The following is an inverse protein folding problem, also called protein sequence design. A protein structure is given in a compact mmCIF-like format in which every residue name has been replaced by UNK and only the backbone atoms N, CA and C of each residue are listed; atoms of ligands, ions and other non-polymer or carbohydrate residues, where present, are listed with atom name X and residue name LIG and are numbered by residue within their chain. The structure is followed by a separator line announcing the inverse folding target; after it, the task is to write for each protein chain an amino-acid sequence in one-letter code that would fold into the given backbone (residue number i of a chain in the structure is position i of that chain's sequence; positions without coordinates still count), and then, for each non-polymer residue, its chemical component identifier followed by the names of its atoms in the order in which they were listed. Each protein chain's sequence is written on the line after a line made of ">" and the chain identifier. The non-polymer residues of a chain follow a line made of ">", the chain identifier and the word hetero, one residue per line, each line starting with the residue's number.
data_IF_444083535446
#
_entry.id   IF_444083535446
#
_cell.length_a   1.000
_cell.length_b   1.000
_cell.length_c   1.000
_cell.angle_alpha   90.00
_cell.angle_beta   90.00
_cell.angle_gamma   90.00
#
_symmetry.space_group_name_H-M   'P 1'
#
loop_
_entity.id
_entity.type
_entity.pdbx_description
1 polymer ?
#
# COMPACT_ATOMS: atom_id res chain seq x y z
N UNK A 1 84.19 -1.40 9.42
CA UNK A 1 83.14 -1.62 10.52
C UNK A 1 82.16 -2.80 10.36
N UNK A 2 82.32 -3.68 12.00
CA UNK A 2 81.88 -5.07 12.05
C UNK A 2 80.19 -5.07 12.14
N UNK A 3 79.54 -5.87 11.41
CA UNK A 3 78.31 -5.62 11.19
C UNK A 3 77.87 -6.81 12.60
N UNK A 4 76.83 -6.43 13.82
CA UNK A 4 76.42 -7.20 14.73
C UNK A 4 75.04 -7.55 14.35
N UNK A 5 74.51 -8.61 14.92
CA UNK A 5 73.38 -8.94 14.41
C UNK A 5 72.15 -8.15 15.17
N UNK A 6 71.39 -7.94 15.19
CA UNK A 6 70.23 -7.14 15.81
C UNK A 6 69.44 -8.00 17.02
N UNK A 7 69.57 -9.24 16.69
CA UNK A 7 69.03 -10.17 17.88
C UNK A 7 69.81 -10.89 18.52
N UNK A 8 71.24 -11.36 18.00
CA UNK A 8 71.63 -12.21 18.75
C UNK A 8 72.81 -11.71 19.23
N UNK A 9 72.97 -10.87 19.20
CA UNK A 9 74.35 -9.76 18.79
C UNK A 9 75.68 -10.35 18.69
N UNK A 10 75.86 -11.36 18.12
CA UNK A 10 76.77 -11.83 17.20
C UNK A 10 77.26 -11.33 16.42
N UNK A 11 78.72 -11.32 16.27
CA UNK A 11 79.54 -10.78 14.87
C UNK A 11 79.24 -11.08 13.61
N UNK A 12 79.02 -10.55 12.96
CA UNK A 12 78.79 -10.88 11.12
C UNK A 12 79.70 -10.96 10.35
N UNK A 13 80.79 -10.40 10.58
CA UNK A 13 81.74 -9.58 10.37
C UNK A 13 82.34 -8.39 9.38
N UNK A 14 82.66 -8.56 8.55
CA UNK A 14 83.06 -6.85 7.70
C UNK A 14 82.38 -6.90 5.95
N UNK A 15 81.55 -8.25 6.19
CA UNK A 15 80.77 -8.60 4.97
C UNK A 15 79.02 -8.88 5.56
N UNK A 16 78.04 -7.99 4.73
CA UNK A 16 76.74 -8.09 4.79
C UNK A 16 76.03 -9.50 4.62
N UNK A 17 76.08 -10.33 5.60
CA UNK A 17 75.00 -11.63 5.40
C UNK A 17 74.17 -11.26 5.68
N UNK A 18 72.76 -11.72 4.98
CA UNK A 18 71.47 -11.48 5.15
C UNK A 18 70.85 -12.67 5.81
N UNK A 19 71.69 -13.75 6.42
CA UNK A 19 70.82 -14.60 7.41
C UNK A 19 72.01 -14.60 9.04
N UNK A 20 71.94 -14.39 9.44
CA UNK A 20 73.23 -14.90 10.90
C UNK A 20 73.36 -16.43 11.03
N UNK A 21 74.20 -16.32 10.77
CA UNK A 21 75.03 -17.94 11.40
C UNK A 21 74.54 -18.63 12.58
N UNK A 22 74.58 -17.72 13.69
CA UNK A 22 74.22 -18.25 15.02
C UNK A 22 72.76 -18.08 15.45
N UNK A 23 71.66 -17.55 14.64
CA UNK A 23 70.58 -17.46 15.03
C UNK A 23 69.81 -18.13 13.89
N UNK A 24 70.09 -17.83 12.77
CA UNK A 24 69.10 -17.98 11.26
C UNK A 24 68.36 -17.49 11.19
N UNK A 25 68.37 -16.13 11.81
CA UNK A 25 67.56 -14.80 11.44
C UNK A 25 67.55 -14.12 10.27
N UNK A 26 66.68 -13.94 9.55
CA UNK A 26 66.76 -13.38 8.14
C UNK A 26 66.46 -11.85 8.81
N UNK A 27 67.40 -10.78 7.84
CA UNK A 27 67.13 -9.32 8.66
C UNK A 27 67.63 -8.22 7.62
N UNK A 28 66.92 -7.57 7.22
CA UNK A 28 66.83 -6.34 5.82
C UNK A 28 68.02 -5.35 5.88
N UNK A 29 69.16 -5.47 5.84
CA UNK A 29 70.17 -4.75 5.35
C UNK A 29 70.46 -3.78 4.79
N UNK A 30 70.36 -2.51 5.00
CA UNK A 30 70.88 -1.12 3.61
C UNK A 30 71.92 -1.77 3.06
N UNK A 31 71.92 -2.17 2.11
CA UNK A 31 72.87 -2.34 1.16
C UNK A 31 73.87 -1.32 0.77
N UNK A 32 75.34 -1.16 1.15
CA UNK A 32 75.39 0.14 0.95
C UNK A 32 76.12 -0.12 -0.79
N UNK A 33 75.27 1.55 -1.10
CA UNK A 33 75.11 1.95 -2.76
C UNK A 33 76.36 2.15 -3.07
N UNK A 34 76.39 2.12 -4.17
CA UNK A 34 77.87 2.61 -4.51
C UNK A 34 77.11 4.47 -5.10
N UNK A 35 78.03 5.82 -4.73
CA UNK A 35 77.96 6.66 -5.26
C UNK A 35 77.15 7.41 -6.64
N UNK A 36 77.64 5.95 -7.44
CA UNK A 36 76.68 6.12 -9.02
C UNK A 36 75.33 5.76 -8.91
N UNK A 37 74.79 4.50 -8.08
CA UNK A 37 73.66 3.84 -7.71
C UNK A 37 72.53 5.12 -7.00
N UNK A 38 73.43 5.91 -6.00
CA UNK A 38 72.81 6.92 -4.97
C UNK A 38 71.99 7.73 -6.51
N UNK A 39 72.88 8.40 -7.31
CA UNK A 39 72.74 9.27 -7.90
C UNK A 39 71.53 8.85 -9.26
N UNK A 40 71.95 7.40 -9.95
CA UNK A 40 70.65 6.96 -10.46
C UNK A 40 69.53 6.68 -9.63
N UNK A 41 69.16 6.44 -8.65
CA UNK A 41 67.85 6.32 -7.39
C UNK A 41 67.42 7.78 -7.22
N UNK A 42 68.46 9.08 -6.99
CA UNK A 42 67.86 10.25 -6.60
C UNK A 42 67.31 10.68 -8.03
N UNK A 43 67.82 10.37 -9.25
CA UNK A 43 67.05 10.85 -10.66
C UNK A 43 65.76 9.94 -10.82
N UNK A 44 65.88 8.75 -10.21
CA UNK A 44 64.29 7.83 -10.82
C UNK A 44 63.17 8.79 -9.87
N UNK A 45 63.57 8.63 -8.26
CA UNK A 45 62.49 9.46 -7.20
C UNK A 45 62.14 10.96 -7.97
N UNK A 46 62.71 11.71 -8.47
CA UNK A 46 62.74 13.02 -9.06
C UNK A 46 61.68 12.78 -10.44
N UNK A 47 62.21 11.91 -11.17
CA UNK A 47 61.19 11.35 -11.80
C UNK A 47 59.62 10.96 -11.41
N UNK A 48 59.78 10.40 -10.32
CA UNK A 48 58.20 9.61 -10.00
C UNK A 48 57.52 10.96 -8.86
N UNK A 49 58.34 11.71 -8.52
CA UNK A 49 58.16 12.72 -7.82
C UNK A 49 57.28 13.94 -8.92
N UNK A 50 58.32 13.85 -10.05
CA UNK A 50 57.20 14.52 -10.84
C UNK A 50 56.03 14.86 -11.23
N UNK A 51 56.05 13.07 -11.37
CA UNK A 51 54.76 12.28 -12.08
C UNK A 51 53.23 12.45 -11.34
N UNK A 52 54.10 12.25 -9.71
CA UNK A 52 52.76 12.39 -8.88
C UNK A 52 52.47 13.85 -8.60
N UNK A 53 53.01 14.76 -8.74
CA UNK A 53 52.67 16.32 -9.18
C UNK A 53 51.78 16.50 -10.08
N UNK A 54 51.62 16.25 -11.70
CA UNK A 54 51.38 16.21 -12.67
C UNK A 54 49.71 15.60 -12.46
N UNK A 55 49.95 14.33 -11.75
CA UNK A 55 48.52 13.55 -11.78
C UNK A 55 47.59 14.11 -10.57
N UNK A 56 48.57 15.10 -9.27
CA UNK A 56 47.46 15.82 -8.67
C UNK A 56 47.11 17.17 -9.08
N UNK A 57 48.01 17.38 -10.11
CA UNK A 57 47.40 18.94 -10.23
C UNK A 57 46.08 18.38 -11.44
N UNK A 58 46.13 17.58 -11.88
CA UNK A 58 44.95 16.44 -13.15
C UNK A 58 43.23 16.69 -12.26
N UNK A 59 44.14 15.85 -11.09
CA UNK A 59 42.53 15.46 -10.17
C UNK A 59 42.28 16.61 -9.28
N UNK A 60 43.30 17.99 -9.43
CA UNK A 60 42.84 19.06 -8.48
C UNK A 60 42.53 19.93 -9.62
N UNK A 61 41.97 19.56 -10.54
CA UNK A 61 41.49 20.69 -11.48
C UNK A 61 39.35 20.73 -10.79
N UNK A 62 39.51 21.11 -9.72
CA UNK A 62 37.82 21.45 -9.12
C UNK A 62 36.95 21.88 -10.58
N UNK A 63 35.90 20.86 -10.63
CA UNK A 63 35.00 21.85 -11.50
C UNK A 63 34.66 22.86 -11.11
N UNK A 64 34.73 23.91 -11.86
CA UNK A 64 34.18 25.26 -11.15
C UNK A 64 33.06 25.40 -11.27
N UNK A 65 32.73 25.72 -9.98
CA UNK A 65 31.25 25.79 -9.53
C UNK A 65 29.93 26.56 -10.12
N UNK A 66 30.72 27.87 -10.72
CA UNK A 66 29.97 28.75 -11.39
C UNK A 66 29.52 28.57 -12.56
N UNK A 67 30.11 27.14 -13.34
CA UNK A 67 29.99 26.51 -14.53
C UNK A 67 28.46 25.85 -14.49
N UNK A 68 28.36 25.31 -13.28
CA UNK A 68 27.21 24.76 -13.08
C UNK A 68 25.91 26.02 -13.11
N UNK A 69 26.15 27.12 -12.73
CA UNK A 69 25.09 27.90 -12.33
C UNK A 69 24.47 28.80 -13.60
N UNK A 70 25.56 28.57 -15.10
CA UNK A 70 24.96 28.96 -16.05
C UNK A 70 23.32 28.76 -16.86
N UNK A 71 22.85 29.70 -17.10
CA UNK A 71 21.44 30.09 -17.38
C UNK A 71 21.08 28.86 -18.18
N UNK A 72 21.86 28.33 -19.09
CA UNK A 72 21.89 27.00 -20.19
C UNK A 72 21.82 26.01 -19.14
N UNK A 73 22.43 25.55 -18.60
CA UNK A 73 22.48 24.53 -17.40
C UNK A 73 21.32 24.36 -16.62
N UNK A 74 20.94 25.53 -15.88
CA UNK A 74 19.59 25.52 -15.53
C UNK A 74 18.54 24.74 -15.87
N UNK A 75 18.32 25.71 -17.39
CA UNK A 75 17.27 25.52 -18.32
C UNK A 75 17.46 24.12 -18.87
N UNK A 76 18.43 22.99 -18.97
CA UNK A 76 18.53 21.83 -19.15
C UNK A 76 18.14 20.89 -17.69
N UNK A 77 18.60 21.13 -16.36
CA UNK A 77 17.98 20.42 -15.26
C UNK A 77 16.92 20.45 -15.07
N UNK A 78 15.77 22.24 -15.33
CA UNK A 78 14.88 22.37 -14.98
C UNK A 78 13.82 21.46 -16.21
N UNK A 79 14.34 21.05 -17.84
CA UNK A 79 13.77 20.87 -18.56
C UNK A 79 13.67 18.84 -18.64
N UNK A 80 15.04 18.29 -18.00
CA UNK A 80 14.76 16.89 -17.62
C UNK A 80 13.91 16.59 -16.36
N UNK A 81 14.11 17.65 -15.36
CA UNK A 81 12.83 17.65 -14.11
C UNK A 81 11.53 17.82 -14.59
N UNK A 82 11.70 18.57 -15.34
CA UNK A 82 9.44 18.52 -15.46
C UNK A 82 9.28 17.18 -17.15
N UNK A 83 10.02 16.59 -17.98
CA UNK A 83 10.12 15.14 -18.73
C UNK A 83 10.14 14.18 -17.73
N UNK A 84 11.05 14.00 -16.60
CA UNK A 84 10.97 13.10 -15.71
C UNK A 84 8.96 12.48 -14.74
N UNK A 85 8.93 14.31 -14.36
CA UNK A 85 7.63 14.87 -13.78
C UNK A 85 6.66 14.26 -14.55
N UNK A 86 6.70 14.58 -16.08
CA UNK A 86 5.65 14.76 -17.11
C UNK A 86 5.30 12.77 -16.91
N UNK A 87 6.41 12.14 -17.09
CA UNK A 87 6.31 10.45 -17.32
C UNK A 87 5.63 10.25 -16.33
N UNK A 88 5.91 10.01 -15.01
CA UNK A 88 5.21 10.20 -13.85
C UNK A 88 3.99 9.99 -13.73
N UNK A 89 3.58 11.14 -13.80
CA UNK A 89 1.73 11.61 -13.89
C UNK A 89 1.07 10.99 -14.88
N UNK A 90 1.94 10.66 -16.02
CA UNK A 90 1.46 9.89 -16.95
C UNK A 90 0.91 8.37 -16.75
N UNK A 91 2.04 7.98 -16.09
CA UNK A 91 2.18 6.49 -15.45
C UNK A 91 1.05 6.05 -14.42
N UNK A 92 0.64 7.08 -13.26
CA UNK A 92 0.08 7.19 -12.59
C UNK A 92 -1.73 7.36 -12.69
N UNK A 93 -1.99 8.12 -14.17
CA UNK A 93 -2.84 8.26 -14.52
C UNK A 93 -3.54 7.28 -15.56
N UNK A 94 -2.94 6.56 -16.13
CA UNK A 94 -3.12 5.24 -16.50
C UNK A 94 -3.97 4.17 -15.63
N UNK A 95 -3.76 3.70 -14.55
CA UNK A 95 -4.10 3.03 -13.19
C UNK A 95 -5.24 3.48 -13.13
N UNK A 96 -5.44 4.38 -13.16
CA UNK A 96 -6.98 5.46 -12.51
C UNK A 96 -8.27 5.07 -13.25
N UNK A 97 -8.00 4.28 -14.24
CA UNK A 97 -9.22 4.18 -15.36
C UNK A 97 -10.00 2.28 -15.21
N UNK A 98 -10.15 2.34 -14.22
CA UNK A 98 -11.22 1.65 -13.51
C UNK A 98 -12.65 2.56 -13.77
N UNK A 99 -13.21 2.59 -15.00
CA UNK A 99 -14.71 3.09 -14.90
C UNK A 99 -15.02 3.06 -13.41
N UNK A 100 -15.16 4.67 -12.75
CA UNK A 100 -15.55 4.54 -11.20
C UNK A 100 -16.97 4.64 -11.58
N UNK A 101 -17.60 4.25 -11.29
CA UNK A 101 -19.37 3.91 -11.12
C UNK A 101 -19.79 5.05 -10.64
N UNK A 102 -20.15 6.23 -11.98
CA UNK A 102 -20.72 7.61 -11.97
C UNK A 102 -21.21 7.79 -10.44
N UNK A 103 -20.99 9.47 -9.71
CA UNK A 103 -21.76 9.86 -8.54
C UNK A 103 -23.13 9.32 -8.36
N UNK A 104 -23.86 9.27 -9.62
CA UNK A 104 -25.29 8.85 -9.79
C UNK A 104 -25.06 7.39 -9.31
N UNK A 105 -24.74 6.40 -10.05
CA UNK A 105 -24.41 5.17 -9.28
C UNK A 105 -24.10 4.41 -8.00
N UNK A 106 -23.26 5.42 -7.41
CA UNK A 106 -22.72 5.21 -5.91
C UNK A 106 -23.14 5.25 -5.16
N UNK A 107 -24.61 6.89 -5.31
CA UNK A 107 -25.67 7.19 -4.65
C UNK A 107 -27.13 6.18 -4.83
N UNK A 108 -26.90 5.76 -6.08
CA UNK A 108 -27.92 4.79 -6.18
C UNK A 108 -28.32 3.37 -5.58
N UNK A 109 -27.01 2.68 -5.57
CA UNK A 109 -26.21 1.54 -4.50
C UNK A 109 -26.34 1.90 -3.02
N UNK A 110 -25.77 3.06 -2.56
CA UNK A 110 -26.00 3.49 -1.24
C UNK A 110 -27.68 3.47 -0.51
N UNK A 111 -28.46 4.00 -1.72
CA UNK A 111 -29.58 4.06 -1.43
C UNK A 111 -30.41 3.31 -0.91
N UNK A 112 -30.08 1.82 -2.42
CA UNK A 112 -30.44 0.44 -2.32
C UNK A 112 -30.04 0.17 -1.12
N UNK A 113 -29.23 0.12 -0.79
CA UNK A 113 -28.52 -0.76 0.15
C UNK A 113 -29.53 -0.30 1.86
N UNK A 114 -29.49 0.79 1.97
CA UNK A 114 -30.58 1.70 3.06
C UNK A 114 -31.54 0.56 3.29
N UNK A 115 -32.61 0.84 2.08
CA UNK A 115 -33.68 0.14 1.78
C UNK A 115 -33.55 -1.42 1.59
N UNK A 116 -32.99 -2.02 1.33
CA UNK A 116 -32.50 -3.52 1.24
C UNK A 116 -32.43 -3.44 3.56
N UNK A 117 -31.49 -2.97 3.72
CA UNK A 117 -31.59 -2.65 5.38
C UNK A 117 -33.01 -2.81 6.26
N UNK A 118 -33.60 -1.61 5.73
CA UNK A 118 -34.84 -1.39 6.34
C UNK A 118 -35.80 -2.29 5.79
N UNK A 119 -36.18 -2.95 4.78
CA UNK A 119 -37.07 -4.04 4.68
C UNK A 119 -36.41 -5.47 5.45
N UNK A 120 -35.21 -5.43 5.83
CA UNK A 120 -34.83 -6.58 7.00
C UNK A 120 -35.54 -6.22 8.41
N UNK A 121 -35.14 -5.03 8.87
CA UNK A 121 -35.75 -4.53 10.11
C UNK A 121 -37.42 -4.52 10.07
N UNK A 122 -38.35 -3.82 8.67
CA UNK A 122 -39.29 -4.21 8.79
C UNK A 122 -39.83 -5.78 9.22
N UNK A 123 -39.06 -7.02 8.06
CA UNK A 123 -39.61 -7.91 8.57
C UNK A 123 -39.33 -8.49 9.86
N UNK A 124 -38.02 -8.14 10.75
CA UNK A 124 -37.79 -8.35 11.80
C UNK A 124 -39.25 -8.11 12.89
N UNK A 125 -39.37 -6.86 12.61
CA UNK A 125 -40.68 -6.86 13.35
C UNK A 125 -42.03 -6.75 13.43
N UNK A 126 -42.55 -6.91 12.36
CA UNK A 126 -43.59 -7.20 11.79
C UNK A 126 -43.77 -8.50 11.41
N UNK A 127 -43.13 -9.54 11.01
CA UNK A 127 -42.46 -10.88 10.60
C UNK A 127 -42.91 -11.13 9.45
N UNK A 128 -43.18 -10.05 8.48
CA UNK A 128 -43.69 -10.47 7.18
C UNK A 128 -43.33 -9.23 6.45
N UNK A 129 -42.92 -9.27 5.00
CA UNK A 129 -42.27 -8.21 4.18
C UNK A 129 -43.46 -7.18 3.96
N UNK A 130 -43.16 -5.86 3.64
CA UNK A 130 -44.16 -5.01 3.13
C UNK A 130 -45.22 -5.75 1.81
N UNK A 131 -46.51 -5.55 1.74
CA UNK A 131 -46.97 -5.86 0.59
C UNK A 131 -47.00 -4.92 -0.59
N UNK A 132 -46.35 -4.92 -1.33
CA UNK A 132 -46.45 -4.34 -3.05
C UNK A 132 -47.56 -4.16 -3.72
N UNK A 133 -48.44 -5.06 -3.20
CA UNK A 133 -50.10 -4.26 -3.79
C UNK A 133 -50.09 -3.47 -3.20
N UNK A 134 -50.43 -3.45 -1.94
CA UNK A 134 -50.81 -2.23 -1.64
C UNK A 134 -50.16 -0.87 -1.01
N UNK A 135 -49.31 -0.44 -0.08
CA UNK A 135 -47.90 0.06 0.29
C UNK A 135 -46.89 0.16 0.20
N UNK A 136 -46.35 -1.45 -0.35
CA UNK A 136 -44.59 -1.18 -0.66
C UNK A 136 -43.78 -0.83 -0.16
N UNK A 137 -43.00 -0.28 -0.94
CA UNK A 137 -41.97 0.57 -0.15
C UNK A 137 -42.38 1.76 0.79
N UNK A 138 -43.72 2.31 0.47
CA UNK A 138 -44.39 3.40 1.45
C UNK A 138 -44.22 2.57 3.09
N UNK A 139 -44.63 1.72 3.59
CA UNK A 139 -44.49 0.73 5.04
C UNK A 139 -43.45 1.16 5.04
N UNK A 140 -42.14 1.70 4.75
CA UNK A 140 -41.20 1.75 5.61
C UNK A 140 -41.17 2.99 6.08
N UNK A 141 -41.73 4.10 5.66
CA UNK A 141 -42.09 5.49 6.34
C UNK A 141 -43.05 5.95 6.92
N UNK A 142 -44.10 5.15 6.54
CA UNK A 142 -45.54 5.73 7.52
C UNK A 142 -45.99 4.19 7.71
N UNK A 143 -46.88 4.24 9.19
CA UNK A 143 -47.25 3.37 9.88
C UNK A 143 -49.09 3.28 9.67
N UNK A 144 -48.43 1.96 8.45
CA UNK A 144 -50.00 1.38 7.85
C UNK A 144 -51.14 0.74 9.18
N UNK A 145 -51.38 0.71 10.11
CA UNK A 145 -51.33 -0.08 11.30
C UNK A 145 -51.02 -1.42 11.61
N UNK A 146 -49.80 -1.89 11.29
CA UNK A 146 -49.55 -2.96 11.12
C UNK A 146 -48.77 -3.34 12.43
N UNK A 147 -48.94 -4.60 13.05
CA UNK A 147 -48.91 -5.06 14.63
C UNK A 147 -47.32 -5.43 14.27
N UNK A 148 -46.65 -4.96 15.32
CA UNK A 148 -45.74 -5.22 15.72
C UNK A 148 -44.63 -4.03 14.92
N UNK A 149 -45.30 -2.88 14.30
CA UNK A 149 -44.42 -1.65 13.17
C UNK A 149 -44.07 -1.00 14.69
N UNK A 150 -42.14 -0.60 14.63
CA UNK A 150 -41.67 0.27 15.83
C UNK A 150 -41.25 0.98 15.22
N UNK A 151 -41.57 1.68 14.27
CA UNK A 151 -40.94 3.14 13.21
C UNK A 151 -40.63 3.38 12.03
N UNK A 152 -40.49 4.29 11.88
CA UNK A 152 -40.21 4.96 10.58
C UNK A 152 -39.16 4.09 9.96
N UNK A 153 -38.94 2.84 9.09
CA UNK A 153 -37.50 2.37 9.28
C UNK A 153 -36.10 3.56 8.30
N UNK A 154 -36.91 4.09 7.22
CA UNK A 154 -36.49 5.46 6.41
C UNK A 154 -37.16 6.44 6.62
N UNK A 155 -36.48 7.77 6.35
CA UNK A 155 -37.18 9.00 6.64
C UNK A 155 -37.84 9.70 6.25
N UNK A 156 -37.54 9.08 4.43
CA UNK A 156 -38.21 9.24 3.39
C UNK A 156 -38.06 8.36 2.04
N UNK A 157 -38.88 7.94 1.53
CA UNK A 157 -38.68 7.16 0.04
C UNK A 157 -38.10 8.84 -1.16
N UNK A 158 -37.00 8.30 -1.59
CA UNK A 158 -36.81 9.24 -2.64
C UNK A 158 -36.68 8.62 -3.82
N UNK A 159 -36.64 8.70 -5.08
CA UNK A 159 -36.24 8.47 -6.06
C UNK A 159 -34.92 8.46 -6.73
N UNK A 160 -34.35 7.33 -7.58
CA UNK A 160 -33.16 7.27 -7.84
C UNK A 160 -32.61 8.49 -8.37
N UNK A 161 -31.47 8.05 -8.38
CA UNK A 161 -30.44 9.59 -9.53
C UNK A 161 -31.00 10.18 -10.84
N UNK A 162 -32.05 8.84 -10.91
CA UNK A 162 -32.15 9.73 -12.98
C UNK A 162 -33.76 9.81 -12.60
N UNK A 163 -34.06 9.73 -11.12
CA UNK A 163 -35.76 10.15 -11.23
C UNK A 163 -36.83 9.02 -11.11
N UNK A 164 -35.75 7.99 -11.47
CA UNK A 164 -37.15 6.39 -11.38
C UNK A 164 -37.40 6.05 -9.91
N UNK A 165 -38.37 6.10 -10.17
CA UNK A 165 -38.99 4.97 -8.33
C UNK A 165 -38.39 3.85 -8.48
N UNK A 166 -37.78 3.07 -7.45
CA UNK A 166 -37.30 2.04 -7.03
C UNK A 166 -38.08 0.95 -6.88
N UNK A 167 -38.05 0.08 -7.80
CA UNK A 167 -38.96 -1.14 -8.09
C UNK A 167 -38.44 -1.78 -6.65
N UNK A 168 -39.30 -2.80 -6.40
CA UNK A 168 -39.84 -3.83 -5.34
C UNK A 168 -41.02 -4.58 -5.40
N UNK A 169 -40.18 -6.19 -5.34
CA UNK A 169 -41.39 -7.60 -5.91
C UNK A 169 -40.98 -8.43 -4.89
N UNK A 170 -41.92 -8.82 -4.55
CA UNK A 170 -42.08 -10.08 -3.35
C UNK A 170 -42.10 -11.21 -4.34
N UNK A 171 -41.23 -12.20 -4.20
CA UNK A 171 -41.13 -13.65 -5.14
C UNK A 171 -41.87 -14.54 -4.42
N UNK A 172 -42.01 -15.65 -4.69
CA UNK A 172 -42.85 -16.61 -4.22
C UNK A 172 -42.02 -17.62 -3.46
N UNK A 173 -41.03 -17.40 -3.30
CA UNK A 173 -40.31 -17.82 -2.24
C UNK A 173 -39.94 -17.35 -0.70
N UNK A 174 -40.67 -16.20 -0.36
CA UNK A 174 -40.49 -15.62 0.18
C UNK A 174 -38.94 -14.86 0.31
N UNK A 175 -38.25 -14.57 -0.61
CA UNK A 175 -37.01 -13.53 -1.31
C UNK A 175 -37.96 -12.00 -2.05
N UNK A 176 -37.19 -11.42 -1.51
CA UNK A 176 -37.38 -9.86 -1.88
C UNK A 176 -36.37 -9.46 -2.64
N UNK A 177 -36.71 -8.60 -3.79
CA UNK A 177 -35.80 -7.84 -5.00
C UNK A 177 -36.26 -6.66 -5.01
N UNK A 178 -35.38 -5.87 -4.50
CA UNK A 178 -35.45 -4.26 -5.02
C UNK A 178 -34.31 -3.89 -5.81
N UNK A 179 -34.65 -2.91 -6.70
CA UNK A 179 -33.92 -2.48 -7.55
C UNK A 179 -33.88 -1.16 -7.81
N UNK A 180 -32.98 -0.14 -8.59
CA UNK A 180 -33.25 0.83 -9.66
C UNK A 180 -33.66 0.23 -10.84
N UNK A 181 -33.50 1.01 -11.81
CA UNK A 181 -34.03 1.00 -13.00
C UNK A 181 -32.81 1.58 -14.11
N UNK A 182 -32.20 2.08 -13.50
CA UNK A 182 -30.79 2.91 -13.85
C UNK A 182 -31.06 3.95 -15.22
N UNK A 183 -29.65 4.24 -15.62
CA UNK A 183 -30.51 5.72 -16.43
C UNK A 183 -31.49 5.16 -17.68
N UNK A 184 -31.78 3.68 -18.12
CA UNK A 184 -32.60 3.67 -19.62
C UNK A 184 -34.18 3.24 -18.89
N UNK A 185 -33.96 3.45 -17.59
CA UNK A 185 -35.26 3.72 -16.85
C UNK A 185 -36.28 2.40 -17.62
N UNK A 186 -35.82 1.48 -17.52
CA UNK A 186 -36.53 0.24 -17.72
C UNK A 186 -35.97 -1.13 -17.02
N UNK A 187 -36.88 -1.94 -16.88
CA UNK A 187 -36.92 -3.07 -15.68
C UNK A 187 -36.31 -4.53 -16.60
N UNK A 188 -35.23 -4.94 -16.12
CA UNK A 188 -34.53 -6.58 -16.41
C UNK A 188 -33.76 -6.26 -17.21
N UNK A 189 -33.02 -5.00 -17.48
CA UNK A 189 -31.80 -4.52 -18.18
C UNK A 189 -30.80 -4.62 -17.43
N UNK A 190 -29.33 -4.73 -17.78
CA UNK A 190 -28.27 -4.80 -17.62
C UNK A 190 -27.44 -3.86 -16.92
N UNK A 191 -28.30 -2.46 -16.71
CA UNK A 191 -27.94 -1.59 -16.04
C UNK A 191 -28.71 -1.00 -14.44
N UNK A 192 -29.72 -2.00 -14.24
CA UNK A 192 -30.06 -2.35 -13.32
C UNK A 192 -29.20 -2.26 -11.84
N UNK A 193 -29.83 -1.75 -10.95
CA UNK A 193 -28.46 -1.64 -9.83
C UNK A 193 -29.52 -2.33 -8.73
N UNK A 194 -28.87 -3.33 -8.05
CA UNK A 194 -29.52 -4.07 -6.89
C UNK A 194 -28.37 -3.88 -5.91
N UNK A 195 -28.73 -4.26 -4.55
CA UNK A 195 -28.28 -3.89 -3.49
C UNK A 195 -27.39 -5.21 -3.38
N UNK A 196 -26.38 -4.88 -2.17
CA UNK A 196 -25.90 -6.18 -1.50
C UNK A 196 -26.86 -7.60 -1.10
N UNK A 197 -26.71 -8.55 -1.31
CA UNK A 197 -27.82 -9.71 -0.88
C UNK A 197 -27.76 -9.87 0.77
N UNK A 198 -26.82 -9.47 1.38
CA UNK A 198 -26.43 -9.65 2.34
C UNK A 198 -27.17 -8.71 3.68
N UNK A 199 -27.37 -7.24 2.77
CA UNK A 199 -27.80 -6.06 3.66
C UNK A 199 -29.27 -6.27 4.04
N UNK A 200 -29.90 -6.93 3.55
CA UNK A 200 -31.28 -7.79 3.80
C UNK A 200 -31.35 -8.55 4.96
N UNK A 201 -30.37 -9.36 5.48
CA UNK A 201 -29.84 -9.40 6.54
C UNK A 201 -29.94 -8.74 7.62
N UNK A 202 -30.65 -8.59 8.56
CA UNK A 202 -29.83 -7.89 9.85
C UNK A 202 -29.24 -9.09 10.65
N UNK A 203 -27.88 -8.75 10.17
CA UNK A 203 -27.28 -9.79 11.01
C UNK A 203 -26.83 -9.34 12.52
N UNK A 204 -26.45 -10.05 13.46
CA UNK A 204 -25.89 -9.37 14.71
C UNK A 204 -25.87 -8.08 15.02
N UNK A 205 -25.10 -7.47 14.13
CA UNK A 205 -24.96 -5.91 14.33
C UNK A 205 -25.86 -5.15 14.81
N UNK A 206 -26.96 -5.25 14.85
CA UNK A 206 -28.08 -4.38 15.53
C UNK A 206 -28.63 -4.92 17.13
N UNK A 207 -28.01 -6.14 17.36
CA UNK A 207 -28.09 -6.89 18.58
C UNK A 207 -26.26 -6.60 19.34
N UNK A 208 -25.16 -6.38 18.14
CA UNK A 208 -24.07 -6.17 19.20
C UNK A 208 -23.64 -4.93 20.15
N UNK A 209 -24.63 -4.14 20.32
CA UNK A 209 -24.58 -3.61 21.61
C UNK A 209 -25.62 -3.77 22.52
N UNK A 210 -26.30 -5.19 22.77
CA UNK A 210 -26.86 -5.63 23.88
C UNK A 210 -26.34 -7.13 24.29
N UNK A 211 -25.41 -7.59 23.84
CA UNK A 211 -24.55 -8.29 23.67
C UNK A 211 -23.00 -8.21 24.07
N UNK A 212 -22.57 -7.90 25.31
CA UNK A 212 -20.63 -7.65 25.39
C UNK A 212 -20.04 -8.82 24.15
N UNK A 213 -19.26 -7.96 23.88
CA UNK A 213 -17.97 -9.50 23.01
C UNK A 213 -17.82 -10.38 24.17
N UNK A 214 -17.49 -10.46 25.13
CA UNK A 214 -17.14 -11.31 25.88
C UNK A 214 -17.96 -12.55 26.30
N UNK A 215 -19.42 -12.26 26.19
CA UNK A 215 -20.28 -13.19 26.82
C UNK A 215 -20.40 -13.85 25.12
N UNK A 216 -19.53 -13.78 24.27
CA UNK A 216 -19.52 -14.53 22.45
C UNK A 216 -18.39 -15.66 22.53
N UNK A 217 -18.75 -16.64 23.72
CA UNK A 217 -17.76 -17.40 24.03
C UNK A 217 -17.81 -18.38 22.89
N UNK A 218 -16.76 -18.79 22.66
CA UNK A 218 -16.54 -20.31 21.16
C UNK A 218 -16.56 -21.26 22.10
N UNK A 219 -18.04 -22.01 21.74
CA UNK A 219 -18.66 -23.34 22.82
C UNK A 219 -19.87 -23.26 22.78
N UNK A 220 -21.08 -21.83 22.68
CA UNK A 220 -21.94 -21.89 23.24
C UNK A 220 -23.17 -22.93 22.05
N UNK A 221 -23.71 -23.78 22.75
CA UNK A 221 -24.84 -24.83 21.25
C UNK A 221 -25.99 -23.41 22.54
N UNK A 222 -26.71 -23.16 21.16
CA UNK A 222 -28.07 -22.78 21.41
C UNK A 222 -29.16 -24.05 21.24
N UNK A 223 -29.74 -24.10 22.10
CA UNK A 223 -30.81 -25.35 22.15
C UNK A 223 -32.41 -24.99 21.62
N UNK A 224 -32.83 -25.18 20.61
CA UNK A 224 -34.25 -25.39 20.29
C UNK A 224 -34.82 -25.67 21.67
N UNK A 225 -36.14 -25.10 21.87
CA UNK A 225 -36.66 -25.08 22.80
C UNK A 225 -37.77 -26.46 22.48
N UNK A 226 -37.81 -27.48 23.10
CA UNK A 226 -38.25 -29.17 22.45
C UNK A 226 -40.04 -28.43 21.60
N UNK A 227 -39.82 -29.19 20.36
CA UNK A 227 -41.17 -28.82 19.65
C UNK A 227 -42.40 -29.43 20.68
N UNK A 228 -43.01 -28.58 20.84
CA UNK A 228 -44.65 -29.07 21.24
C UNK A 228 -45.16 -30.23 21.00
N UNK A 229 -45.57 -31.32 21.33
CA UNK A 229 -46.34 -32.17 21.27
C UNK A 229 -47.50 -31.70 21.44
N UNK A 230 -48.16 -31.43 20.92
CA UNK A 230 -49.96 -31.28 21.27
C UNK A 230 -50.69 -32.94 20.98
N UNK A 231 -51.49 -32.63 22.13
CA UNK A 231 -52.29 -33.73 21.91
C UNK A 231 -53.53 -34.03 22.95
N UNK A 232 -54.82 -33.92 23.04
CA UNK A 232 -55.57 -33.31 23.11
C UNK A 232 -56.18 -33.23 24.59
#
# INVERSE_FOLDING_TARGET
>A
MSYRCPYCKANLGEQPVSACPSCHKRMRMAVPRTPEERRKRQRALYRIDRDVQAKLAEIRTAPNPRAFYSPRALAGVVLLMACIGSLLVGLVNRRAREPEPGIPHRRALRELDVLATALGRYRFHVGRWPDPQAHGLLSLCNDYRESGWIGPYISHLRNDPWQNPYQYVVQADDSVRVFSLGPDGVADTADDLRPDPAAFDIGTEWTNNWVPAIDRLPGVRIYSPPRETVSP
#
